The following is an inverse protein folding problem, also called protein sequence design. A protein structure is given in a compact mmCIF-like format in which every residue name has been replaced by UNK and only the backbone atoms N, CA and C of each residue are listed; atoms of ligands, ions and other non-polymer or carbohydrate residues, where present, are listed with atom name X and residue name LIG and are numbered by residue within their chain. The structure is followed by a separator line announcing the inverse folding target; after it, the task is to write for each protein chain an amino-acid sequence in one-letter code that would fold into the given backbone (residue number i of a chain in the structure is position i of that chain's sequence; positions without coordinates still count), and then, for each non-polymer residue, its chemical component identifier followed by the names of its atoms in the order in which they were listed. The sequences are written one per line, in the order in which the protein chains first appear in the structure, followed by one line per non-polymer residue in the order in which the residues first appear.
data_IF_307440591065
#
_entry.id   IF_307440591065
#
_cell.length_a   1.000
_cell.length_b   1.000
_cell.length_c   1.000
_cell.angle_alpha   90.00
_cell.angle_beta   90.00
_cell.angle_gamma   90.00
#
_symmetry.space_group_name_H-M   'P 1'
#
loop_
_entity.id
_entity.type
_entity.pdbx_description
1 polymer ?
#
# COMPACT_ATOMS: atom_id res chain seq x y z
N UNK A 1 2.88 -42.65 -59.86
CA UNK A 1 2.98 -43.30 -58.57
C UNK A 1 3.89 -42.59 -57.81
N UNK A 2 3.15 -42.11 -56.96
CA UNK A 2 4.01 -41.86 -55.78
C UNK A 2 3.26 -41.04 -54.57
N UNK A 3 4.05 -41.37 -53.52
CA UNK A 3 3.31 -41.91 -51.94
C UNK A 3 3.03 -40.21 -51.32
N UNK A 4 1.72 -40.62 -50.25
CA UNK A 4 0.93 -39.68 -49.64
C UNK A 4 2.14 -38.94 -48.56
N UNK A 5 2.22 -37.40 -48.63
CA UNK A 5 2.89 -36.53 -47.66
C UNK A 5 1.79 -36.79 -45.97
N UNK A 6 2.60 -37.18 -45.36
CA UNK A 6 2.35 -36.89 -43.93
C UNK A 6 1.98 -35.65 -43.24
N UNK A 7 1.34 -35.42 -42.56
CA UNK A 7 0.22 -33.83 -41.54
C UNK A 7 1.75 -33.91 -40.08
N UNK A 8 3.03 -33.26 -40.39
CA UNK A 8 3.65 -32.62 -39.04
C UNK A 8 2.84 -32.24 -38.04
N UNK A 9 3.02 -32.85 -36.96
CA UNK A 9 2.11 -32.42 -35.25
C UNK A 9 2.86 -31.15 -35.05
N UNK A 10 2.08 -29.82 -35.01
CA UNK A 10 2.50 -28.83 -34.45
C UNK A 10 2.43 -29.01 -33.14
N UNK A 11 3.48 -28.53 -32.25
CA UNK A 11 4.15 -28.62 -31.03
C UNK A 11 3.58 -27.69 -30.35
N UNK A 12 2.74 -27.77 -29.09
CA UNK A 12 2.61 -26.54 -28.32
C UNK A 12 2.93 -25.49 -27.51
N UNK A 13 3.74 -24.75 -28.18
CA UNK A 13 4.63 -23.74 -28.00
C UNK A 13 3.91 -22.23 -27.46
N UNK A 14 2.42 -22.52 -28.39
CA UNK A 14 1.70 -21.62 -27.35
C UNK A 14 1.54 -21.35 -25.64
N UNK A 15 1.59 -22.63 -25.70
CA UNK A 15 0.83 -23.00 -24.41
C UNK A 15 2.40 -22.57 -23.49
N UNK A 16 3.70 -23.15 -23.75
CA UNK A 16 4.54 -22.73 -23.37
C UNK A 16 4.87 -21.44 -22.78
N UNK A 17 4.84 -20.29 -24.18
CA UNK A 17 4.85 -19.16 -23.37
C UNK A 17 3.76 -18.20 -23.39
N UNK A 18 2.66 -18.51 -23.42
CA UNK A 18 1.69 -18.16 -21.88
C UNK A 18 2.05 -18.76 -20.92
N UNK A 19 2.51 -19.57 -20.40
CA UNK A 19 2.94 -20.37 -18.90
C UNK A 19 3.99 -18.90 -18.40
N UNK A 20 4.72 -18.62 -19.47
CA UNK A 20 5.76 -18.05 -19.14
C UNK A 20 5.55 -16.19 -19.11
N UNK A 21 4.55 -15.96 -19.23
CA UNK A 21 4.54 -15.07 -19.56
C UNK A 21 3.64 -14.17 -18.22
N UNK A 22 2.56 -15.18 -17.82
CA UNK A 22 1.78 -15.35 -16.74
C UNK A 22 2.71 -14.87 -15.16
N UNK A 23 3.48 -15.54 -15.12
CA UNK A 23 4.48 -15.37 -13.68
C UNK A 23 5.09 -13.65 -14.25
N UNK A 24 5.61 -13.06 -15.31
CA UNK A 24 6.19 -11.64 -15.66
C UNK A 24 5.25 -11.00 -15.78
N UNK A 25 4.30 -11.00 -15.99
CA UNK A 25 2.79 -10.23 -15.80
C UNK A 25 2.00 -10.12 -13.90
N UNK A 26 2.49 -11.63 -14.15
CA UNK A 26 1.87 -11.39 -12.00
C UNK A 26 2.98 -10.64 -11.43
N UNK A 27 4.40 -10.46 -11.98
CA UNK A 27 5.28 -9.51 -11.35
C UNK A 27 5.05 -8.47 -11.85
N UNK A 28 4.89 -7.92 -13.21
CA UNK A 28 5.24 -6.46 -13.32
C UNK A 28 3.49 -5.76 -12.81
N UNK A 29 2.54 -6.66 -12.69
CA UNK A 29 1.04 -6.73 -11.99
C UNK A 29 2.01 -6.21 -10.09
N UNK A 30 2.20 -6.85 -9.59
CA UNK A 30 2.65 -6.99 -8.60
C UNK A 30 3.35 -5.49 -8.41
N UNK A 31 4.78 -4.95 -9.17
CA UNK A 31 5.10 -4.13 -9.08
C UNK A 31 4.43 -2.50 -9.75
N UNK A 32 3.06 -3.21 -10.49
CA UNK A 32 2.16 -1.94 -10.76
C UNK A 32 1.14 -1.74 -9.81
N UNK A 33 0.72 -2.55 -8.63
CA UNK A 33 -0.06 -2.43 -7.58
C UNK A 33 0.62 -1.64 -6.40
N UNK A 34 2.11 -1.69 -6.67
CA UNK A 34 3.18 -0.47 -6.20
C UNK A 34 2.28 0.35 -7.20
N UNK A 35 1.40 1.02 -7.27
CA UNK A 35 0.63 2.56 -7.95
C UNK A 35 2.04 3.40 -7.60
N UNK A 36 2.49 4.25 -8.02
CA UNK A 36 3.39 5.58 -7.95
C UNK A 36 2.16 6.25 -7.03
N UNK A 37 2.20 6.43 -5.83
CA UNK A 37 1.32 6.61 -4.78
C UNK A 37 1.41 7.88 -5.07
N UNK A 38 0.95 9.01 -5.23
CA UNK A 38 1.15 10.22 -5.64
C UNK A 38 1.47 10.98 -4.66
N UNK A 39 3.08 11.76 -5.41
CA UNK A 39 3.80 12.40 -3.84
C UNK A 39 3.61 12.82 -3.21
N UNK A 40 1.50 13.40 -3.45
CA UNK A 40 1.10 13.72 -2.15
C UNK A 40 0.49 13.34 -1.34
N UNK A 41 0.45 11.91 -1.41
CA UNK A 41 -0.21 10.81 -0.51
C UNK A 41 -0.02 10.81 0.64
N UNK A 42 1.13 11.16 1.07
CA UNK A 42 1.66 11.54 3.18
C UNK A 42 1.23 12.34 3.29
N UNK A 43 0.79 13.75 2.13
CA UNK A 43 0.74 15.12 2.66
C UNK A 43 -0.75 14.95 2.74
N UNK A 44 -1.73 14.24 1.82
CA UNK A 44 -3.43 14.56 1.72
C UNK A 44 -3.55 13.78 3.26
N UNK A 45 -3.39 12.67 3.51
CA UNK A 45 -3.03 12.02 4.57
C UNK A 45 -3.15 12.79 5.58
N UNK A 46 -2.02 13.48 6.07
CA UNK A 46 -1.90 14.32 7.02
C UNK A 46 -3.10 15.20 6.87
N UNK A 47 -3.14 16.19 5.77
CA UNK A 47 -4.15 16.88 5.70
C UNK A 47 -5.65 16.89 6.67
N UNK A 48 -6.11 15.51 6.02
CA UNK A 48 -7.47 14.28 6.84
C UNK A 48 -7.14 14.52 7.68
N UNK A 49 -6.52 13.38 8.84
CA UNK A 49 -5.73 13.30 9.46
C UNK A 49 -6.26 15.16 10.71
N UNK A 50 -5.28 16.07 10.61
CA UNK A 50 -5.78 16.85 11.16
C UNK A 50 -7.07 17.51 11.00
N UNK A 51 -7.37 17.64 9.99
CA UNK A 51 -9.28 17.66 9.58
C UNK A 51 -10.11 16.40 10.43
N UNK A 52 -10.04 15.47 10.82
CA UNK A 52 -10.39 14.63 11.43
C UNK A 52 -10.40 14.44 12.90
N UNK A 53 -9.31 15.10 13.48
CA UNK A 53 -9.36 15.84 14.59
C UNK A 53 -8.27 16.70 15.09
N UNK A 54 -8.50 18.18 14.93
CA UNK A 54 -8.49 19.20 14.77
C UNK A 54 -7.26 19.69 16.56
N UNK A 55 -6.26 20.08 16.27
CA UNK A 55 -5.09 20.06 17.52
C UNK A 55 -6.06 21.14 18.67
N UNK A 56 -6.51 20.57 19.89
CA UNK A 56 -7.24 21.50 20.88
C UNK A 56 -6.28 23.13 20.80
N UNK A 57 -6.81 23.98 21.45
CA UNK A 57 -6.51 25.28 21.87
C UNK A 57 -5.87 25.26 22.93
N UNK A 58 -6.22 24.29 23.60
CA UNK A 58 -5.05 24.23 25.07
C UNK A 58 -4.51 23.04 24.68
N UNK A 59 -2.44 22.94 25.45
CA UNK A 59 -2.13 21.73 25.59
C UNK A 59 -2.92 20.60 25.97
N UNK A 60 -2.76 19.43 25.47
CA UNK A 60 -3.38 18.62 26.18
C UNK A 60 -2.19 18.06 27.08
N UNK A 61 -2.62 17.70 28.48
CA UNK A 61 -1.96 17.18 29.78
C UNK A 61 -1.45 16.02 29.14
N UNK A 62 -0.74 15.44 28.45
CA UNK A 62 0.12 14.12 28.36
C UNK A 62 1.37 14.27 29.26
N UNK A 63 1.60 13.33 30.04
CA UNK A 63 2.77 12.89 30.98
C UNK A 63 4.19 12.62 30.09
N UNK A 64 4.05 12.31 28.93
CA UNK A 64 5.09 12.13 28.06
C UNK A 64 4.99 12.23 26.56
N UNK A 65 5.39 12.70 25.50
CA UNK A 65 5.12 12.93 24.17
C UNK A 65 5.47 10.73 23.84
N UNK A 66 4.83 10.52 23.14
CA UNK A 66 5.22 9.06 22.62
C UNK A 66 6.05 8.93 22.10
N UNK A 67 6.99 7.85 22.11
CA UNK A 67 8.34 7.95 21.32
C UNK A 67 8.24 7.19 19.76
N UNK A 68 8.53 7.59 19.31
CA UNK A 68 8.92 7.54 17.72
C UNK A 68 10.29 7.52 17.64
N UNK A 69 10.84 6.32 17.01
CA UNK A 69 12.07 5.51 16.83
C UNK A 69 12.84 6.30 15.80
N UNK A 70 13.38 7.61 15.52
CA UNK A 70 14.61 8.05 14.40
C UNK A 70 15.01 7.33 13.63
N UNK A 71 15.95 5.96 14.03
CA UNK A 71 16.36 5.33 13.25
C UNK A 71 15.42 4.61 12.23
N UNK A 72 14.05 4.95 12.03
CA UNK A 72 13.28 4.78 11.14
C UNK A 72 13.38 5.50 9.77
N UNK A 73 14.10 6.91 10.06
CA UNK A 73 14.05 7.65 9.32
C UNK A 73 15.12 7.68 8.63
N UNK A 74 16.30 7.06 9.25
CA UNK A 74 17.35 7.02 8.31
C UNK A 74 17.84 5.65 7.96
N UNK A 75 16.78 5.22 7.82
CA UNK A 75 17.47 3.18 6.89
C UNK A 75 18.44 3.48 5.56
N UNK A 76 19.65 2.91 4.88
CA UNK A 76 20.28 2.92 3.64
C UNK A 76 19.43 1.88 2.97
N UNK A 77 18.10 1.09 3.86
CA UNK A 77 18.11 -0.11 2.57
C UNK A 77 16.26 0.12 2.69
N UNK A 78 16.01 0.23 1.40
CA UNK A 78 14.97 0.32 0.60
C UNK A 78 13.67 -0.36 0.73
N UNK A 79 14.29 -1.56 0.86
CA UNK A 79 13.23 -2.54 0.97
C UNK A 79 12.09 -2.53 2.63
N UNK A 80 13.62 -2.19 3.51
CA UNK A 80 13.10 -2.42 4.77
C UNK A 80 12.80 -0.79 5.58
N UNK A 81 12.75 0.06 4.72
CA UNK A 81 12.11 1.52 4.41
C UNK A 81 10.77 1.59 3.84
N UNK A 82 10.15 0.55 2.63
CA UNK A 82 8.90 0.08 2.33
C UNK A 82 7.98 -0.97 3.38
N UNK A 83 8.95 -2.23 3.57
CA UNK A 83 8.35 -2.84 4.53
C UNK A 83 7.86 -2.02 5.72
N UNK A 84 8.68 -1.24 6.98
CA UNK A 84 8.44 -0.90 8.17
C UNK A 84 7.07 1.24 7.42
N UNK A 85 7.29 1.13 6.51
CA UNK A 85 6.15 2.36 5.92
C UNK A 85 4.54 1.26 6.01
N UNK A 86 4.71 0.15 5.15
CA UNK A 86 3.73 -0.27 5.21
C UNK A 86 3.19 -0.95 6.54
N UNK A 87 4.20 -1.41 7.41
CA UNK A 87 3.64 -1.87 8.80
C UNK A 87 2.99 -0.55 9.50
N UNK A 88 3.75 0.64 9.48
CA UNK A 88 2.79 2.13 10.04
C UNK A 88 1.68 2.44 9.86
N UNK A 89 1.47 1.93 8.50
CA UNK A 89 0.11 2.54 7.62
C UNK A 89 -0.63 1.61 8.00
N UNK A 90 -0.81 -0.02 8.20
CA UNK A 90 -1.42 -0.76 8.79
C UNK A 90 -2.11 -0.76 10.03
N UNK A 91 -0.75 -0.76 10.99
CA UNK A 91 -1.22 0.08 12.57
C UNK A 91 -2.51 1.16 12.21
N UNK A 92 -1.92 2.30 11.41
CA UNK A 92 -2.74 3.38 11.46
C UNK A 92 -4.00 2.79 11.10
N UNK A 93 -4.36 1.97 10.28
CA UNK A 93 -5.53 1.83 9.58
C UNK A 93 -6.03 1.22 10.90
N UNK A 94 -5.70 0.46 11.51
CA UNK A 94 -6.31 -1.05 12.36
C UNK A 94 -6.39 0.50 14.12
N UNK A 95 -5.45 1.14 14.09
CA UNK A 95 -6.34 2.01 15.28
C UNK A 95 -7.33 3.11 14.81
N UNK A 96 -7.46 3.71 13.33
CA UNK A 96 -8.33 4.58 13.47
C UNK A 96 -9.92 3.71 12.71
N UNK A 97 -9.85 2.61 12.10
CA UNK A 97 -10.58 1.86 12.09
C UNK A 97 -11.84 0.82 13.47
N UNK A 98 -11.06 1.39 14.59
CA UNK A 98 -11.52 0.82 16.08
C UNK A 98 -12.48 1.54 16.35
N UNK A 99 -13.92 0.75 16.91
CA UNK A 99 -14.60 1.72 17.15
C UNK A 99 -14.87 2.31 18.30
N UNK A 100 -13.78 2.39 19.34
CA UNK A 100 -13.59 2.93 20.16
C UNK A 100 -12.89 4.70 19.95
N UNK A 101 -13.00 5.37 19.24
CA UNK A 101 -12.98 6.45 18.29
C UNK A 101 -13.57 7.39 19.38
N UNK A 102 -12.73 8.55 19.19
CA UNK A 102 -13.60 9.63 20.07
C UNK A 102 -14.88 10.15 19.42
N UNK A 103 -15.66 10.61 20.29
CA UNK A 103 -16.95 10.72 19.21
C UNK A 103 -16.77 12.29 18.74
N UNK A 104 -15.96 12.99 19.33
CA UNK A 104 -15.58 14.46 18.39
C UNK A 104 -15.01 14.11 17.18
N UNK A 105 -14.35 13.43 16.75
CA UNK A 105 -13.46 12.96 15.68
C UNK A 105 -14.38 13.06 14.33
N UNK A 106 -14.24 14.49 13.41
CA UNK A 106 -15.42 14.32 12.27
C UNK A 106 -14.93 12.78 11.17
N UNK A 107 -16.25 11.91 11.09
CA UNK A 107 -16.59 11.13 10.96
C UNK A 107 -16.43 10.95 9.17
N UNK A 108 -16.58 11.92 8.94
CA UNK A 108 -16.48 11.99 7.35
C UNK A 108 -14.75 11.97 6.80
N UNK A 109 -13.81 13.21 7.33
CA UNK A 109 -12.20 12.70 7.17
C UNK A 109 -12.05 11.63 7.42
N UNK A 110 -12.56 10.88 9.17
CA UNK A 110 -12.14 10.00 9.03
C UNK A 110 -12.14 8.71 7.63
N UNK A 111 -13.13 8.63 7.40
CA UNK A 111 -13.72 7.37 6.56
C UNK A 111 -12.79 8.04 5.05
N UNK A 112 -12.74 9.17 4.76
CA UNK A 112 -11.88 9.95 3.90
C UNK A 112 -10.28 9.25 4.17
N UNK A 113 -9.56 9.54 4.98
CA UNK A 113 -8.53 8.94 5.65
C UNK A 113 -8.23 7.34 5.52
N UNK A 114 -9.65 6.60 5.88
CA UNK A 114 -9.45 5.36 5.73
C UNK A 114 -9.48 4.33 4.78
N UNK A 115 -9.77 4.99 3.55
CA UNK A 115 -9.93 4.91 2.04
C UNK A 115 -8.45 5.27 1.48
N UNK A 116 -7.83 6.72 2.10
CA UNK A 116 -6.53 6.56 1.18
C UNK A 116 -5.51 5.76 1.81
N UNK A 117 -5.43 5.52 3.52
CA UNK A 117 -4.30 4.16 3.43
C UNK A 117 -4.41 2.86 2.92
#
# INVERSE_FOLDING_TARGET
MAAPATPQPRRPHGATALLLLLPALATALACHHLRPRDATFPWDSLQLLQAMAPSPPQPCHHQQAPFFPDALLHTDHPQQAAATALRILQHLFATLSSPTTPQHWDAQARHHLLNNL
#
